data_IF_561155766530
#
_entry.id   IF_561155766530
#
_cell.length_a   1.000
_cell.length_b   1.000
_cell.length_c   1.000
_cell.angle_alpha   90.00
_cell.angle_beta   90.00
_cell.angle_gamma   90.00
#
_symmetry.space_group_name_H-M   'P 1'
#
loop_
_entity.id
_entity.type
_entity.pdbx_description
1 polymer ?
#
# COMPACT_ATOMS: atom_id res chain seq x y z
N UNK A 1 9.90 -9.20 1.86
CA UNK A 1 8.22 -9.09 1.71
C UNK A 1 8.35 -7.11 1.73
N UNK A 2 7.95 -6.70 0.14
CA UNK A 2 7.73 -4.83 0.36
C UNK A 2 6.65 -4.88 1.65
N UNK A 3 6.83 -3.97 2.34
CA UNK A 3 5.92 -3.35 3.85
C UNK A 3 4.62 -2.12 3.00
N UNK A 4 3.69 -2.42 2.84
CA UNK A 4 2.77 -1.42 2.60
C UNK A 4 1.35 -1.68 3.57
N UNK A 5 1.11 0.06 2.95
CA UNK A 5 0.14 0.24 3.87
C UNK A 5 -1.20 0.20 3.14
N UNK A 6 -2.67 -0.32 3.73
CA UNK A 6 -3.72 -0.37 2.90
C UNK A 6 -4.61 0.65 3.15
N UNK A 7 -4.83 1.34 2.73
CA UNK A 7 -5.80 2.86 2.79
C UNK A 7 -6.60 2.63 2.02
N UNK A 8 -8.06 2.61 3.28
CA UNK A 8 -9.47 2.61 2.94
C UNK A 8 -10.08 3.71 2.57
N UNK A 9 -10.78 3.91 1.18
CA UNK A 9 -11.23 5.26 1.21
C UNK A 9 -13.24 4.98 2.02
N UNK A 10 -13.42 6.30 1.62
CA UNK A 10 -15.13 6.54 2.06
C UNK A 10 -15.86 6.16 0.92
N UNK A 11 -15.41 5.95 -0.21
CA UNK A 11 -16.19 5.28 -1.60
C UNK A 11 -15.54 3.73 -1.62
N UNK A 12 -15.47 3.15 0.04
CA UNK A 12 -14.93 1.61 -0.13
C UNK A 12 -14.15 1.08 -1.02
N UNK A 13 -12.90 2.34 -2.01
CA UNK A 13 -12.31 1.42 -2.74
C UNK A 13 -10.37 1.25 -1.75
N UNK A 14 -9.75 0.27 -1.96
CA UNK A 14 -8.73 -0.24 -1.37
C UNK A 14 -7.29 0.77 -1.87
N UNK A 15 -6.63 1.20 -1.40
CA UNK A 15 -5.20 1.41 -2.26
C UNK A 15 -3.76 0.71 -1.02
N UNK A 16 -3.28 -0.04 -2.32
CA UNK A 16 -1.81 -0.26 -1.44
C UNK A 16 -0.66 0.81 -1.81
N UNK A 17 -0.54 1.50 -0.74
CA UNK A 17 0.61 2.16 -0.61
C UNK A 17 1.95 1.57 0.25
N UNK A 18 2.71 1.94 -1.05
CA UNK A 18 4.22 1.06 -0.31
C UNK A 18 4.92 1.87 0.87
N UNK A 19 5.05 1.52 1.41
CA UNK A 19 5.83 1.93 3.05
C UNK A 19 7.23 2.03 2.70
N UNK A 20 7.56 0.62 2.67
CA UNK A 20 9.24 0.26 2.52
C UNK A 20 8.97 -0.71 1.23
N UNK A 21 10.19 -0.74 0.52
CA UNK A 21 10.86 -1.24 -0.65
C UNK A 21 11.81 -2.71 -0.04
N UNK A 22 11.83 -3.78 0.04
CA UNK A 22 13.04 -4.84 0.21
C UNK A 22 13.87 -4.37 -0.74
N UNK A 23 15.10 -5.34 0.08
CA UNK A 23 16.27 -4.99 -0.79
C UNK A 23 15.83 -6.06 -2.14
N UNK A 24 15.69 -7.00 -1.90
CA UNK A 24 15.35 -7.84 -3.19
C UNK A 24 14.41 -6.74 -4.49
N UNK A 25 13.70 -6.14 -3.83
CA UNK A 25 13.06 -4.80 -4.98
C UNK A 25 13.88 -4.05 -5.61
N UNK A 26 14.50 -3.37 -4.84
CA UNK A 26 15.97 -2.50 -4.97
C UNK A 26 16.91 -3.33 -5.71
N UNK A 27 17.09 -3.93 -6.24
CA UNK A 27 17.93 -4.75 -7.33
C UNK A 27 17.32 -5.41 -8.08
N UNK A 28 16.44 -6.31 -8.13
CA UNK A 28 15.84 -6.58 -9.20
C UNK A 28 14.20 -5.92 -10.11
N UNK A 29 13.88 -4.84 -9.04
CA UNK A 29 12.91 -4.26 -9.77
C UNK A 29 11.47 -5.34 -9.82
N UNK A 30 11.79 -6.90 -9.36
CA UNK A 30 10.61 -7.59 -8.97
C UNK A 30 9.61 -7.42 -8.32
N UNK A 31 8.38 -7.10 -8.59
CA UNK A 31 7.35 -6.74 -7.24
C UNK A 31 7.40 -8.07 -6.27
N UNK A 32 7.24 -7.58 -5.97
CA UNK A 32 7.11 -8.91 -4.36
C UNK A 32 5.89 -9.09 -3.80
N UNK A 33 5.62 -10.21 -2.82
CA UNK A 33 4.21 -10.52 -2.07
C UNK A 33 3.89 -8.88 -1.21
N UNK A 34 2.79 -8.27 -1.47
CA UNK A 34 2.94 -7.52 -0.25
C UNK A 34 2.25 -8.03 1.28
N UNK A 35 3.30 -7.35 2.02
CA UNK A 35 3.19 -7.39 3.54
C UNK A 35 2.43 -6.12 4.22
N UNK A 36 1.02 -6.35 4.21
CA UNK A 36 0.13 -5.00 4.68
C UNK A 36 0.93 -4.92 6.14
N UNK A 37 1.11 -3.98 6.32
CA UNK A 37 2.05 -3.51 7.98
C UNK A 37 1.06 -2.57 8.56
N UNK A 38 0.18 -2.11 8.08
CA UNK A 38 -0.55 -0.91 8.33
C UNK A 38 -2.25 -0.62 7.57
N UNK A 39 -3.22 -0.42 8.12
CA UNK A 39 -4.44 -0.45 7.40
C UNK A 39 -4.96 1.19 7.86
N UNK A 40 -4.65 2.04 7.30
CA UNK A 40 -5.42 3.25 7.71
C UNK A 40 -6.62 3.64 6.62
N UNK A 41 -7.80 4.02 7.67
CA UNK A 41 -9.19 4.75 7.17
C UNK A 41 -9.36 6.45 6.70
N UNK A 42 -9.42 6.65 5.58
CA UNK A 42 -9.53 7.64 4.96
C UNK A 42 -11.45 7.77 4.86
N UNK A 43 -11.95 7.98 5.67
CA UNK A 43 -13.57 8.05 5.67
C UNK A 43 -13.93 9.43 4.88
N UNK A 44 -13.01 10.32 4.73
CA UNK A 44 -13.58 11.70 4.25
C UNK A 44 -13.02 11.82 3.23
N UNK A 45 -11.95 11.08 2.37
CA UNK A 45 -11.75 11.48 0.90
C UNK A 45 -12.12 10.39 0.02
N UNK A 46 -12.61 11.06 -1.08
CA UNK A 46 -12.92 9.84 -2.43
C UNK A 46 -11.19 9.54 -2.64
N UNK A 47 -11.27 7.77 -3.47
CA UNK A 47 -10.18 7.71 -4.13
C UNK A 47 -9.87 8.44 -5.58
N UNK A 48 -8.71 8.99 -5.78
CA UNK A 48 -8.48 10.21 -6.76
C UNK A 48 -8.53 11.57 -6.96
N UNK A 49 -8.69 12.11 -5.73
CA UNK A 49 -8.91 13.35 -5.69
C UNK A 49 -7.10 13.72 -5.34
#
# INVERSE_FOLDING_TARGET
>A
MCDYTQVQYKCSHLRYVVRAWCTKYQETHKRCPANVVAIEYRIDEDCGS
#
